data_IF_345583816433
#
_entry.id   IF_345583816433
#
_cell.length_a   1.000
_cell.length_b   1.000
_cell.length_c   1.000
_cell.angle_alpha   90.00
_cell.angle_beta   90.00
_cell.angle_gamma   90.00
#
_symmetry.space_group_name_H-M   'P 1'
#
loop_
_entity.id
_entity.type
_entity.pdbx_description
1 polymer ?
#
# COMPACT_ATOMS: atom_id res chain seq x y z
N UNK A 1 -2.60 -7.62 -14.34
CA UNK A 1 -1.21 -6.63 -14.30
C UNK A 1 -0.51 -7.10 -13.49
N UNK A 2 0.82 -7.01 -14.16
CA UNK A 2 2.05 -7.36 -13.37
C UNK A 2 2.25 -6.21 -12.34
N UNK A 3 3.17 -6.32 -11.17
CA UNK A 3 4.29 -4.89 -10.58
C UNK A 3 3.57 -5.00 -9.03
N UNK A 4 3.74 -4.39 -8.25
CA UNK A 4 3.84 -4.15 -6.99
C UNK A 4 2.80 -2.75 -6.62
N UNK A 5 2.09 -3.40 -5.51
CA UNK A 5 1.41 -2.04 -4.48
C UNK A 5 1.63 -2.17 -3.23
N UNK A 6 2.22 -0.81 -3.17
CA UNK A 6 2.81 -0.21 -1.85
C UNK A 6 1.83 -0.11 -0.73
N UNK A 7 2.04 -0.98 0.39
CA UNK A 7 1.57 -0.45 1.85
C UNK A 7 1.86 0.94 2.16
N UNK A 8 0.85 1.23 2.56
CA UNK A 8 1.05 2.73 3.27
C UNK A 8 2.05 3.31 4.15
N UNK A 9 2.50 1.97 4.85
CA UNK A 9 3.71 1.83 6.06
C UNK A 9 5.41 1.88 5.20
N UNK A 10 5.54 1.35 3.79
CA UNK A 10 6.38 0.83 2.88
C UNK A 10 6.86 2.36 2.41
N UNK A 11 5.60 3.42 2.00
CA UNK A 11 5.56 4.42 1.24
C UNK A 11 6.52 5.79 2.25
N UNK A 12 5.71 5.56 3.73
CA UNK A 12 6.70 6.57 4.91
C UNK A 12 8.30 5.93 5.11
N UNK A 13 8.14 4.74 5.29
CA UNK A 13 9.26 4.20 5.90
C UNK A 13 10.40 4.80 4.75
N UNK A 14 10.13 4.38 3.02
CA UNK A 14 10.88 4.74 2.03
C UNK A 14 11.52 6.50 1.86
N UNK A 15 10.29 7.45 2.67
CA UNK A 15 10.51 8.64 2.53
C UNK A 15 11.39 9.08 3.60
N UNK A 16 11.14 8.44 5.03
CA UNK A 16 11.44 9.01 6.64
C UNK A 16 13.08 8.22 6.50
N UNK A 17 13.01 7.02 6.28
CA UNK A 17 13.74 5.81 7.36
C UNK A 17 14.60 4.27 6.14
N UNK A 18 15.06 4.79 4.67
CA UNK A 18 15.00 4.03 3.77
C UNK A 18 15.57 2.71 4.07
N UNK A 19 16.48 2.97 4.47
CA UNK A 19 17.73 2.32 5.61
C UNK A 19 16.88 0.79 5.87
N UNK A 20 15.65 1.29 6.80
CA UNK A 20 14.53 -0.10 7.25
C UNK A 20 14.20 -0.93 6.73
N UNK A 21 13.92 -0.48 5.19
CA UNK A 21 13.54 -1.45 4.31
C UNK A 21 14.00 -2.65 3.72
N UNK A 22 13.80 -3.45 3.72
CA UNK A 22 14.00 -4.98 3.67
C UNK A 22 14.67 -4.98 2.06
N UNK A 23 15.91 -5.82 1.85
CA UNK A 23 16.30 -6.00 0.98
C UNK A 23 15.64 -5.97 -0.75
N UNK A 24 14.75 -7.16 -0.24
CA UNK A 24 13.50 -8.01 -0.90
C UNK A 24 12.27 -6.58 -1.39
N UNK A 25 11.96 -5.36 -0.28
CA UNK A 25 11.35 -4.75 -0.82
C UNK A 25 11.87 -3.55 -1.57
N UNK A 26 13.05 -3.19 -1.28
CA UNK A 26 13.49 -2.21 -2.09
C UNK A 26 14.07 -2.59 -3.61
N UNK A 27 14.53 -3.84 -4.09
CA UNK A 27 14.68 -4.24 -4.83
C UNK A 27 13.03 -4.13 -5.69
N UNK A 28 12.04 -4.90 -5.16
CA UNK A 28 10.77 -5.11 -5.96
C UNK A 28 10.39 -3.16 -6.48
N UNK A 29 10.91 -2.74 -5.39
CA UNK A 29 10.39 -1.23 -5.85
C UNK A 29 11.20 -0.61 -7.09
N UNK A 30 12.34 -0.61 -6.88
CA UNK A 30 13.52 -0.44 -7.80
C UNK A 30 13.17 -1.14 -9.63
N UNK A 31 12.77 -2.53 -9.32
CA UNK A 31 12.75 -3.59 -10.68
C UNK A 31 11.24 -2.60 -11.10
N UNK A 32 10.05 -2.26 -10.32
CA UNK A 32 8.68 -1.93 -10.64
C UNK A 32 8.01 -3.24 -11.87
N UNK A 33 6.98 -2.22 -12.26
CA UNK A 33 5.91 -1.28 -11.77
C UNK A 33 5.45 -1.03 -10.47
N UNK A 34 5.61 0.04 -9.60
CA UNK A 34 5.29 0.02 -8.64
C UNK A 34 4.17 0.99 -8.85
N UNK A 35 3.03 0.94 -7.71
CA UNK A 35 2.10 1.76 -7.50
C UNK A 35 1.16 1.98 -5.92
N UNK A 36 0.91 3.38 -6.24
CA UNK A 36 0.59 3.72 -4.66
C UNK A 36 -1.42 3.69 -5.04
N UNK A 37 -1.95 3.31 -3.90
CA UNK A 37 -3.62 3.43 -3.98
C UNK A 37 -3.63 4.51 -3.25
N UNK A 38 -5.03 5.75 -3.79
CA UNK A 38 -5.75 6.55 -3.84
C UNK A 38 -6.08 6.56 -2.05
N UNK A 39 -6.51 5.40 -1.81
CA UNK A 39 -6.93 4.92 -0.04
C UNK A 39 -5.28 5.44 0.64
N UNK A 40 -4.40 4.89 0.25
CA UNK A 40 -2.98 5.74 1.31
C UNK A 40 -3.37 6.70 1.11
N UNK A 41 -3.22 7.91 0.49
CA UNK A 41 -3.56 9.10 0.32
C UNK A 41 -4.84 9.76 1.73
N UNK A 42 -5.88 8.86 1.48
CA UNK A 42 -6.88 8.97 2.85
C UNK A 42 -6.57 8.25 3.82
N UNK A 43 -5.92 6.92 4.27
CA UNK A 43 -5.12 6.84 5.29
C UNK A 43 -4.23 7.95 6.26
N UNK A 44 -3.57 8.54 5.17
CA UNK A 44 -2.36 9.22 5.54
C UNK A 44 -2.69 11.12 6.33
N UNK A 45 -3.62 11.06 5.02
CA UNK A 45 -4.62 12.56 5.39
C UNK A 45 -5.49 12.39 6.90
N UNK A 46 -6.36 10.74 6.97
CA UNK A 46 -6.99 10.82 8.75
C UNK A 46 -6.16 10.56 9.39
N UNK A 47 -4.80 10.06 9.12
CA UNK A 47 -3.95 10.23 10.17
C UNK A 47 -3.04 11.41 11.07
N UNK A 48 -3.05 12.28 10.10
CA UNK A 48 -2.16 13.97 10.45
C UNK A 48 -3.54 14.68 10.97
N UNK A 49 -4.58 14.18 9.90
CA UNK A 49 -5.43 14.95 10.83
C UNK A 49 -6.06 14.53 12.56
N UNK A 50 -5.85 13.50 12.71
CA UNK A 50 -5.47 13.11 14.20
C UNK A 50 -4.80 13.47 14.95
N UNK A 51 -3.48 13.96 14.56
CA UNK A 51 -2.23 13.87 14.61
C UNK A 51 -1.54 13.21 15.13
N UNK A 52 -1.56 11.69 14.57
CA UNK A 52 -0.82 10.82 14.62
C UNK A 52 0.46 10.62 14.09
N UNK A 53 0.67 11.23 13.38
CA UNK A 53 1.40 11.20 11.62
C UNK A 53 1.60 12.76 11.40
N UNK A 54 3.02 13.17 11.10
CA UNK A 54 3.74 14.56 10.85
C UNK A 54 4.17 14.11 9.60
N UNK A 55 3.76 14.02 7.93
CA UNK A 55 4.36 14.04 7.11
C UNK A 55 4.41 15.64 6.68
N UNK A 56 4.04 16.69 7.65
CA UNK A 56 4.44 18.31 6.66
C UNK A 56 2.96 18.52 5.76
N UNK A 57 2.21 18.59 4.72
CA UNK A 57 1.83 19.02 4.28
C UNK A 57 1.34 17.94 3.08
N UNK A 58 0.57 17.46 3.44
CA UNK A 58 -0.05 16.49 3.26
C UNK A 58 -0.28 15.95 1.64
N UNK A 59 -0.72 17.07 1.01
CA UNK A 59 -0.76 17.11 -0.69
C UNK A 59 1.04 16.90 -1.16
N UNK A 60 1.98 18.13 -0.24
CA UNK A 60 2.48 17.64 -1.01
C UNK A 60 3.35 16.45 -1.00
N UNK A 61 3.19 15.74 0.41
CA UNK A 61 3.70 14.21 0.74
C UNK A 61 3.57 13.61 -0.35
N UNK A 62 2.15 13.33 -0.74
CA UNK A 62 1.87 12.83 -1.90
C UNK A 62 1.97 13.26 -3.05
N UNK A 63 2.20 13.91 -3.65
CA UNK A 63 2.81 14.18 -4.94
C UNK A 63 4.47 13.99 -4.72
N UNK A 64 5.60 14.18 -3.93
CA UNK A 64 6.46 13.69 -3.86
C UNK A 64 7.24 12.44 -3.83
N UNK A 65 6.09 12.01 -2.83
CA UNK A 65 6.07 10.10 -2.73
C UNK A 65 6.18 9.15 -4.64
N UNK A 66 5.30 9.88 -4.96
CA UNK A 66 4.87 9.59 -6.46
C UNK A 66 5.93 9.99 -7.47
N UNK A 67 6.62 11.19 -7.27
CA UNK A 67 7.76 11.18 -7.99
C UNK A 67 9.02 10.91 -7.64
N UNK A 68 9.38 11.02 -6.49
CA UNK A 68 10.63 10.30 -6.12
C UNK A 68 10.34 8.64 -6.17
N UNK A 69 9.78 7.43 -5.97
CA UNK A 69 9.84 6.77 -6.15
C UNK A 69 9.35 6.24 -7.31
N UNK A 70 8.97 7.05 -8.28
CA UNK A 70 8.18 6.43 -9.60
C UNK A 70 7.28 5.51 -9.44
N UNK A 71 6.34 6.37 -8.65
CA UNK A 71 4.82 5.70 -8.58
C UNK A 71 3.67 5.89 -9.26
N UNK A 72 3.19 4.63 -9.94
CA UNK A 72 2.25 4.90 -10.55
C UNK A 72 0.71 5.02 -9.09
N UNK A 73 -0.36 5.70 -9.71
CA UNK A 73 -1.57 5.84 -8.66
C UNK A 73 -2.70 4.75 -9.89
N UNK A 74 -2.96 4.10 -8.19
CA UNK A 74 -4.19 2.98 -8.86
C UNK A 74 -5.53 4.15 -8.06
N UNK A 75 -6.91 4.25 -8.66
CA UNK A 75 -8.08 4.38 -8.33
C UNK A 75 -8.69 3.23 -7.23
N UNK A 76 -9.13 3.69 -6.32
CA UNK A 76 -10.05 2.71 -5.76
C UNK A 76 -11.63 2.31 -6.43
N UNK A 77 -11.77 1.56 -6.64
CA UNK A 77 -13.00 1.32 -7.73
C UNK A 77 -14.34 0.35 -7.16
N UNK A 78 -15.21 0.16 -7.81
CA UNK A 78 -16.24 -0.99 -7.27
C UNK A 78 -15.53 -2.41 -7.02
N UNK A 79 -15.15 -2.84 -8.39
CA UNK A 79 -14.51 -3.88 -8.60
C UNK A 79 -13.48 -4.34 -7.53
N UNK A 80 -12.65 -3.48 -6.71
CA UNK A 80 -12.03 -3.32 -5.25
C UNK A 80 -12.45 -3.38 -4.49
N UNK A 81 -13.79 -3.02 -4.77
CA UNK A 81 -14.61 -3.04 -3.02
C UNK A 81 -15.14 -4.80 -2.77
N UNK A 82 -15.80 -5.18 -4.35
CA UNK A 82 -16.45 -6.33 -4.27
C UNK A 82 -15.32 -7.76 -4.06
N UNK A 83 -14.08 -7.26 -4.38
CA UNK A 83 -13.15 -8.15 -4.17
C UNK A 83 -12.54 -8.29 -2.11
N UNK A 84 -13.04 -7.21 -1.91
CA UNK A 84 -12.91 -7.15 -0.24
C UNK A 84 -14.29 -7.86 0.62
N UNK A 85 -15.01 -7.93 -0.28
CA UNK A 85 -16.64 -8.66 0.21
C UNK A 85 -16.24 -9.87 0.23
N UNK A 86 -15.58 -10.68 -0.49
CA UNK A 86 -15.03 -12.49 -0.66
C UNK A 86 -13.83 -12.47 0.59
N UNK A 87 -13.46 -11.70 0.93
CA UNK A 87 -11.63 -12.11 1.96
C UNK A 87 -12.47 -12.68 3.03
N UNK A 88 -11.81 -13.29 4.01
CA UNK A 88 -11.96 -13.80 5.08
C UNK A 88 -12.22 -12.85 6.53
N UNK A 89 -12.45 -12.74 7.47
CA UNK A 89 -12.30 -11.77 8.48
C UNK A 89 -11.35 -12.10 9.70
N UNK A 90 -10.05 -11.67 8.85
CA UNK A 90 -8.59 -12.18 9.64
C UNK A 90 -8.75 -10.72 10.15
N UNK A 91 -8.40 -9.49 10.11
CA UNK A 91 -8.93 -8.22 10.95
C UNK A 91 -9.72 -7.13 9.92
N UNK A 92 -10.31 -6.29 11.03
CA UNK A 92 -11.33 -5.58 9.93
C UNK A 92 -10.55 -3.89 9.53
N UNK A 93 -9.41 -3.76 9.66
CA UNK A 93 -8.62 -2.38 8.72
C UNK A 93 -9.36 -1.99 7.42
N UNK A 94 -9.83 -0.75 7.45
CA UNK A 94 -10.86 -1.13 6.64
C UNK A 94 -9.63 -0.51 5.23
N UNK A 95 -8.69 0.74 5.77
CA UNK A 95 -7.45 0.42 4.89
C UNK A 95 -6.65 -0.23 4.28
N UNK A 96 -6.16 -1.53 5.33
CA UNK A 96 -5.44 -2.70 4.69
C UNK A 96 -6.61 -3.04 3.71
N UNK A 97 -7.84 -3.53 4.55
CA UNK A 97 -8.27 -4.53 3.23
C UNK A 97 -8.92 -3.40 1.91
N UNK A 98 -8.84 -2.39 1.84
CA UNK A 98 -8.59 -1.46 0.17
C UNK A 98 -7.93 -2.07 -0.15
N UNK A 99 -6.44 -1.86 0.59
CA UNK A 99 -5.04 -2.29 -0.46
C UNK A 99 -5.17 -3.59 -0.87
N UNK A 100 -5.33 -4.78 -0.05
CA UNK A 100 -5.75 -6.41 -0.54
C UNK A 100 -7.09 -6.80 -1.36
N UNK A 101 -7.61 -5.92 -1.36
CA UNK A 101 -9.11 -5.77 -2.40
C UNK A 101 -8.44 -5.41 -3.43
N UNK A 102 -7.53 -4.30 -3.49
CA UNK A 102 -6.88 -3.26 -4.75
C UNK A 102 -6.10 -4.42 -5.45
N UNK A 103 -5.41 -5.48 -5.02
CA UNK A 103 -4.10 -6.10 -4.94
C UNK A 103 -4.60 -7.23 -5.75
N UNK A 104 -5.75 -8.16 -5.13
CA UNK A 104 -6.57 -9.19 -5.69
C UNK A 104 -6.60 -8.78 -7.21
N UNK A 105 -7.57 -7.81 -6.97
CA UNK A 105 -8.14 -7.30 -8.49
C UNK A 105 -7.38 -6.70 -9.23
N UNK A 106 -6.22 -6.38 -9.07
CA UNK A 106 -5.46 -5.73 -10.31
C UNK A 106 -4.33 -6.76 -10.21
N UNK A 107 -4.17 -7.98 -9.58
CA UNK A 107 -3.29 -8.84 -9.84
C UNK A 107 -1.99 -8.76 -9.68
N UNK A 108 -1.67 -7.93 -8.24
CA UNK A 108 -0.48 -7.20 -7.75
C UNK A 108 0.04 -7.65 -6.47
N UNK A 109 1.14 -7.66 -6.22
CA UNK A 109 1.55 -8.44 -4.91
C UNK A 109 1.91 -7.44 -4.10
N UNK A 110 1.22 -7.63 -2.68
CA UNK A 110 2.18 -6.14 -1.80
C UNK A 110 3.37 -6.21 -1.36
N UNK A 111 3.56 -5.25 -1.06
CA UNK A 111 5.14 -4.71 -0.51
C UNK A 111 4.47 -4.14 0.90
N UNK A 112 4.82 -4.96 1.78
CA UNK A 112 4.34 -4.42 3.06
C UNK A 112 5.51 -5.26 4.23
N UNK A 113 5.63 -4.39 5.41
CA UNK A 113 6.29 -4.49 6.75
C UNK A 113 5.53 -5.26 7.33
N UNK A 114 4.37 -4.59 7.45
CA UNK A 114 3.33 -5.36 8.33
C UNK A 114 2.79 -7.06 7.86
N UNK A 115 3.20 -7.79 9.11
CA UNK A 115 2.61 -9.22 8.66
C UNK A 115 1.40 -9.52 8.61
N UNK A 116 0.70 -8.57 9.03
CA UNK A 116 -0.89 -9.27 8.81
C UNK A 116 -1.59 -9.77 7.23
N UNK A 117 -0.56 -8.88 6.80
CA UNK A 117 -1.13 -9.18 5.41
C UNK A 117 -1.43 -10.87 4.84
N UNK A 118 0.02 -11.25 5.48
CA UNK A 118 0.01 -12.81 5.35
C UNK A 118 -0.99 -13.61 5.61
N UNK A 119 -1.60 -13.65 6.64
CA UNK A 119 -3.37 -13.68 6.87
C UNK A 119 -3.80 -14.50 5.61
N UNK A 120 -4.32 -13.65 4.54
CA UNK A 120 -4.62 -13.07 3.26
C UNK A 120 -4.17 -14.25 2.19
N UNK A 121 -3.03 -14.70 2.01
CA UNK A 121 -2.45 -16.02 1.46
C UNK A 121 -3.14 -16.70 1.18
N UNK A 122 -4.56 -17.87 1.69
CA UNK A 122 -5.58 -18.27 1.20
C UNK A 122 -6.13 -18.00 0.23
N UNK A 123 -6.25 -16.57 0.21
CA UNK A 123 -7.04 -15.37 -0.32
C UNK A 123 -6.38 -14.94 -1.88
N UNK A 124 -5.39 -15.97 -2.18
CA UNK A 124 -4.42 -15.67 -3.27
C UNK A 124 -3.88 -14.41 -2.69
N UNK A 125 -3.47 -13.87 -2.01
CA UNK A 125 -2.53 -12.41 -1.88
C UNK A 125 -1.43 -12.80 -1.59
N UNK A 126 0.05 -12.07 -2.63
CA UNK A 126 0.86 -12.26 -2.85
C UNK A 126 1.56 -11.03 -1.89
N UNK A 127 2.31 -10.99 -0.52
CA UNK A 127 2.90 -10.34 -0.02
C UNK A 127 4.42 -10.58 0.05
N UNK A 128 5.35 -9.17 -0.36
CA UNK A 128 6.82 -8.97 -0.29
C UNK A 128 7.04 -8.55 1.07
N UNK A 129 7.79 -8.69 1.62
CA UNK A 129 8.07 -7.98 3.36
C UNK A 129 9.74 -7.74 3.40
#
# INVERSE_FOLDING_TARGET
MGGYLLDTNVVLIAGFAPEKLSRSVRKAIEKGPAYISVSSYWEVTIQSMKGNLDVGDVEHWWADSIKTMALSTLLFRPEHVAAIRRLRPHHWDPFDRALIGVALAEELAILSTDGGFRAYADDGLIVIG
#
